data_IF_262245823291
#
_entry.id   IF_262245823291
#
_cell.length_a   1.000
_cell.length_b   1.000
_cell.length_c   1.000
_cell.angle_alpha   90.00
_cell.angle_beta   90.00
_cell.angle_gamma   90.00
#
_symmetry.space_group_name_H-M   'P 1'
#
loop_
_entity.id
_entity.type
_entity.pdbx_description
1 polymer ?
#
# COMPACT_ATOMS: atom_id res chain seq x y z
N UNK A 1 10.28 16.01 5.32
CA UNK A 1 10.41 15.46 4.44
C UNK A 1 10.69 13.75 5.00
N UNK A 2 10.67 13.64 6.28
CA UNK A 2 10.39 12.10 6.94
C UNK A 2 9.06 11.92 8.04
N UNK A 3 8.45 13.03 8.14
CA UNK A 3 7.53 13.18 9.01
C UNK A 3 6.27 12.53 8.98
N UNK A 4 6.10 12.50 7.49
CA UNK A 4 4.88 12.08 6.53
C UNK A 4 4.54 10.84 5.63
N UNK A 5 5.47 10.14 5.80
CA UNK A 5 5.71 8.66 4.79
C UNK A 5 5.39 7.99 5.45
N UNK A 6 6.10 7.29 6.30
CA UNK A 6 6.24 5.87 7.45
C UNK A 6 4.80 5.96 8.53
N UNK A 7 4.54 7.03 9.26
CA UNK A 7 3.93 7.13 10.57
C UNK A 7 2.32 7.50 9.57
N UNK A 8 2.17 8.31 8.64
CA UNK A 8 1.30 8.24 8.23
C UNK A 8 0.38 7.18 7.32
N UNK A 9 1.28 6.13 7.04
CA UNK A 9 1.19 4.97 6.11
C UNK A 9 0.43 4.01 7.37
N UNK A 10 1.33 3.97 8.62
CA UNK A 10 0.79 3.02 9.66
C UNK A 10 -0.29 3.68 10.58
N UNK A 11 -0.69 4.83 10.23
CA UNK A 11 -2.10 5.21 10.68
C UNK A 11 -3.51 4.83 9.42
N UNK A 12 -2.81 5.05 8.39
CA UNK A 12 -3.99 4.30 7.19
C UNK A 12 -4.14 2.83 7.47
N UNK A 13 -2.99 2.10 7.65
CA UNK A 13 -3.46 0.67 7.94
C UNK A 13 -4.39 0.39 9.11
N UNK A 14 -3.91 1.30 10.06
CA UNK A 14 -4.30 1.01 11.49
C UNK A 14 -6.48 1.37 11.20
N UNK A 15 -6.76 2.79 10.46
CA UNK A 15 -8.32 3.36 10.27
C UNK A 15 -8.67 2.19 9.17
N UNK A 16 -7.96 0.86 8.34
CA UNK A 16 -8.49 -0.02 7.51
C UNK A 16 -8.82 -0.50 8.36
N UNK A 17 -8.16 -1.50 9.36
CA UNK A 17 -8.50 -2.71 10.22
C UNK A 17 -9.73 -2.06 11.05
N UNK A 18 -9.55 -0.77 11.81
CA UNK A 18 -10.67 -0.20 12.83
C UNK A 18 -12.48 -0.18 12.38
N UNK A 19 -12.20 0.38 11.06
CA UNK A 19 -13.45 0.68 10.22
C UNK A 19 -13.36 -0.70 9.13
N UNK A 20 -12.97 -1.21 9.09
CA UNK A 20 -13.13 -2.64 8.34
C UNK A 20 -14.55 -3.56 8.30
N UNK A 21 -15.05 -3.75 9.53
CA UNK A 21 -16.72 -3.97 9.72
C UNK A 21 -17.71 -2.77 9.57
N UNK A 22 -17.51 -1.93 9.18
CA UNK A 22 -18.17 -0.46 8.94
C UNK A 22 -18.39 -0.63 7.35
N UNK A 23 -17.61 -1.09 6.77
CA UNK A 23 -17.29 -1.01 5.32
C UNK A 23 -18.17 -2.31 4.86
N UNK A 24 -18.02 -3.57 5.60
CA UNK A 24 -18.46 -4.80 4.84
C UNK A 24 -19.78 -4.50 4.17
N UNK A 25 -19.95 -5.44 3.15
CA UNK A 25 -20.41 -5.75 1.88
C UNK A 25 -20.82 -4.67 1.20
N UNK A 26 -19.52 -3.38 1.48
CA UNK A 26 -20.16 -2.71 0.11
C UNK A 26 -18.57 -2.94 -0.77
N UNK A 27 -18.95 -1.63 -1.90
CA UNK A 27 -17.72 -1.45 -2.81
C UNK A 27 -16.11 -1.31 -1.92
N UNK A 28 -16.63 -0.64 -0.50
CA UNK A 28 -15.05 -0.02 -0.24
C UNK A 28 -14.29 -1.00 0.82
N UNK A 29 -15.13 -2.41 0.72
CA UNK A 29 -14.51 -3.42 2.15
C UNK A 29 -13.02 -4.22 0.70
N UNK A 30 -13.54 -4.15 -0.47
CA UNK A 30 -12.06 -4.40 -1.45
C UNK A 30 -11.28 -3.23 -1.47
N UNK A 31 -11.30 -2.02 -1.44
CA UNK A 31 -10.64 -0.80 -1.45
C UNK A 31 -10.12 -0.84 0.51
N UNK A 32 -10.15 -1.04 0.99
CA UNK A 32 -9.82 -1.48 2.54
C UNK A 32 -8.81 -2.80 2.48
N UNK A 33 -9.44 -4.04 1.72
CA UNK A 33 -8.39 -4.96 1.68
C UNK A 33 -7.63 -4.88 1.02
N UNK A 34 -7.39 -3.94 0.11
CA UNK A 34 -6.57 -4.09 -1.29
C UNK A 34 -5.11 -3.01 -0.48
N UNK A 35 -5.61 -2.13 0.62
CA UNK A 35 -4.83 -1.17 1.16
C UNK A 35 -4.25 -2.00 2.09
N UNK A 36 -4.63 -2.56 2.91
CA UNK A 36 -3.92 -3.48 3.68
C UNK A 36 -2.98 -4.60 3.14
N UNK A 37 -3.23 -5.18 2.01
CA UNK A 37 -2.29 -6.23 1.21
C UNK A 37 -1.09 -5.19 0.56
N UNK A 38 -1.74 -4.30 0.08
CA UNK A 38 -0.45 -3.07 -0.44
C UNK A 38 0.88 -2.40 0.87
N UNK A 39 -0.17 -2.36 1.63
CA UNK A 39 0.92 -2.23 3.03
C UNK A 39 1.46 -2.79 3.89
N UNK A 40 1.43 -4.24 4.21
CA UNK A 40 2.34 -5.78 3.95
C UNK A 40 3.31 -5.46 2.95
N UNK A 41 2.79 -5.45 1.57
CA UNK A 41 3.92 -5.89 0.81
C UNK A 41 5.08 -4.97 0.56
N UNK A 42 4.34 -3.81 0.72
CA UNK A 42 5.41 -2.76 0.27
C UNK A 42 6.44 -2.87 1.69
N UNK A 43 6.05 -2.87 3.10
CA UNK A 43 6.39 -2.55 3.72
C UNK A 43 7.78 -4.08 4.31
N UNK A 44 7.44 -5.57 3.59
CA UNK A 44 8.60 -6.59 3.39
C UNK A 44 9.18 -6.06 2.67
N UNK A 45 8.87 -5.96 1.40
CA UNK A 45 9.92 -5.67 0.05
C UNK A 45 10.69 -4.55 0.17
N UNK A 46 10.20 -3.36 1.35
CA UNK A 46 10.68 -1.99 1.89
C UNK A 46 11.98 -2.77 2.65
N UNK A 47 11.64 -3.60 3.82
CA UNK A 47 12.91 -4.57 4.54
C UNK A 47 13.71 -5.25 3.96
N UNK A 48 13.46 -5.77 3.14
CA UNK A 48 14.15 -6.45 1.13
C UNK A 48 15.38 -5.79 1.08
N UNK A 49 14.51 -4.85 0.37
CA UNK A 49 15.26 -3.65 -0.65
C UNK A 49 16.60 -3.14 0.21
N UNK A 50 15.87 -2.48 1.95
CA UNK A 50 17.11 -2.00 2.37
C UNK A 50 17.78 -2.79 3.13
N UNK A 51 17.38 -4.59 3.61
CA UNK A 51 18.94 -5.26 4.03
C UNK A 51 19.67 -5.55 2.55
N UNK A 52 19.20 -5.92 1.25
CA UNK A 52 19.83 -5.83 0.07
C UNK A 52 20.46 -4.88 -0.38
N UNK A 53 20.61 -3.25 -0.17
CA UNK A 53 21.09 -2.70 -0.30
C UNK A 53 22.81 -2.96 -0.33
N UNK A 54 22.98 -3.57 0.68
CA UNK A 54 24.79 -3.79 0.62
C UNK A 54 25.27 -4.24 -0.42
N UNK A 55 24.72 -4.86 -1.43
CA UNK A 55 25.05 -5.36 -2.31
C UNK A 55 24.45 -4.74 -4.14
N UNK A 56 24.24 -3.82 -3.53
CA UNK A 56 23.72 -2.85 -5.07
C UNK A 56 22.32 -3.31 -5.47
N UNK A 57 21.66 -4.36 -5.26
CA UNK A 57 20.48 -4.84 -5.54
C UNK A 57 19.56 -4.67 -4.92
N UNK A 58 19.54 -3.96 -3.82
CA UNK A 58 18.47 -3.42 -2.87
C UNK A 58 18.63 -2.13 -3.66
N UNK A 59 18.90 -1.29 -4.72
CA UNK A 59 18.31 -0.13 -5.16
C UNK A 59 17.36 -0.71 -6.71
N UNK A 60 17.82 -1.75 -6.61
CA UNK A 60 17.25 -2.21 -8.40
C UNK A 60 15.43 -2.65 -8.05
N UNK A 61 15.61 -3.26 -6.42
CA UNK A 61 14.67 -3.55 -5.35
C UNK A 61 13.78 -2.39 -5.36
N UNK A 62 13.70 -1.84 -4.67
CA UNK A 62 13.14 -0.27 -4.12
C UNK A 62 13.12 0.63 -5.32
N UNK A 63 13.69 0.99 -6.52
CA UNK A 63 12.87 1.80 -7.68
C UNK A 63 12.13 0.83 -8.14
N UNK A 64 12.16 -0.86 -8.63
CA UNK A 64 10.55 -1.75 -8.96
C UNK A 64 9.38 -1.42 -7.97
N UNK A 65 9.94 -1.53 -6.57
CA UNK A 65 9.05 -0.94 -5.87
C UNK A 65 8.10 0.29 -5.63
N UNK A 66 8.96 1.36 -5.98
CA UNK A 66 8.95 2.93 -6.01
C UNK A 66 7.78 2.80 -6.91
N UNK A 67 7.89 1.92 -8.23
CA UNK A 67 6.98 2.16 -9.59
C UNK A 67 5.78 1.10 -9.55
N UNK A 68 5.83 -0.09 -8.68
CA UNK A 68 4.81 -0.84 -8.62
C UNK A 68 3.80 -0.34 -7.94
N UNK A 69 4.56 0.62 -6.54
CA UNK A 69 3.48 0.83 -5.68
C UNK A 69 2.48 2.68 -6.16
N UNK A 70 3.29 3.36 -7.05
CA UNK A 70 2.75 4.41 -7.98
C UNK A 70 1.37 3.28 -8.79
N UNK A 71 1.49 2.43 -9.63
CA UNK A 71 1.03 1.86 -10.32
C UNK A 71 -0.50 1.18 -9.60
N UNK A 72 0.11 0.29 -8.57
CA UNK A 72 -1.20 0.40 -7.34
C UNK A 72 -2.23 1.15 -6.99
N UNK A 73 -1.38 2.65 -6.75
CA UNK A 73 -1.96 3.47 -6.34
C UNK A 73 -3.04 4.65 -7.19
N UNK A 74 -2.62 4.34 -8.60
CA UNK A 74 -3.42 5.31 -9.34
C UNK A 74 -4.42 3.80 -9.63
N UNK A 75 -4.61 2.44 -9.74
CA UNK A 75 -5.50 1.77 -9.99
C UNK A 75 -6.26 1.68 -9.05
N UNK A 76 -5.87 1.85 -7.55
CA UNK A 76 -6.47 2.45 -6.07
C UNK A 76 -7.58 3.27 -6.57
N UNK A 77 -7.11 4.56 -7.02
CA UNK A 77 -7.62 5.72 -7.31
C UNK A 77 -9.03 5.56 -8.03
N UNK A 78 -8.30 5.31 -9.37
CA UNK A 78 -9.52 5.23 -10.35
C UNK A 78 -10.67 4.12 -10.33
N UNK A 79 -10.56 2.93 -9.64
CA UNK A 79 -11.32 2.31 -8.53
C UNK A 79 -12.36 3.09 -7.98
N UNK A 80 -11.80 4.07 -7.20
CA UNK A 80 -11.96 4.79 -6.06
C UNK A 80 -13.21 6.00 -6.66
N UNK A 81 -12.75 6.48 -7.76
CA UNK A 81 -13.61 8.01 -8.09
C UNK A 81 -14.48 7.18 -9.21
N UNK A 82 -14.19 5.50 -9.52
CA UNK A 82 -15.67 5.29 -10.44
C UNK A 82 -16.64 4.54 -9.29
N UNK A 83 -16.64 4.64 -7.61
CA UNK A 83 -17.09 3.87 -7.21
C UNK A 83 -17.30 2.42 -7.30
N UNK A 84 -15.99 1.47 -7.96
CA UNK A 84 -16.29 0.27 -8.26
C UNK A 84 -15.24 -0.26 -7.13
N UNK A 85 -15.85 -2.05 -7.05
CA UNK A 85 -14.96 -3.08 -6.30
C UNK A 85 -13.65 -2.80 -7.36
N UNK A 86 -12.21 -3.30 -6.28
CA UNK A 86 -11.12 -3.52 -6.81
C UNK A 86 -11.54 -5.13 -6.75
N UNK A 87 -11.07 -5.66 -7.87
CA UNK A 87 -10.70 -7.28 -8.76
C UNK A 87 -9.14 -7.02 -8.55
#
# INVERSE_FOLDING_TARGET
MALFSGITAFIAVIINYVKRDEVRGTWLQSHFDWQIKTFWCVLILAIIGTITRFILIGYVILFGLTLWYIYRMVKGFLAFNERRNIE
#
